data_IF_346261222446
#
_entry.id   IF_346261222446
#
_cell.length_a   1.000
_cell.length_b   1.000
_cell.length_c   1.000
_cell.angle_alpha   90.00
_cell.angle_beta   90.00
_cell.angle_gamma   90.00
#
_symmetry.space_group_name_H-M   'P 1'
#
loop_
_entity.id
_entity.type
_entity.pdbx_description
1 polymer ?
#
# COMPACT_ATOMS: atom_id res chain seq x y z
N UNK A 1 -18.67 -0.37 -2.74
CA UNK A 1 -17.61 -1.63 -1.79
C UNK A 1 -17.45 -3.03 -1.54
N UNK A 2 -18.73 -4.09 -1.79
CA UNK A 2 -18.91 -5.13 -2.39
C UNK A 2 -18.00 -5.52 -3.62
N UNK A 3 -18.05 -4.71 -4.18
CA UNK A 3 -17.20 -4.83 -5.75
C UNK A 3 -15.50 -4.44 -5.49
N UNK A 4 -15.54 -4.09 -4.66
CA UNK A 4 -14.14 -3.21 -4.14
C UNK A 4 -13.04 -4.43 -3.12
N UNK A 5 -13.76 -4.85 -2.52
CA UNK A 5 -13.75 -6.25 -1.94
C UNK A 5 -13.32 -7.62 -2.50
N UNK A 6 -14.14 -7.77 -3.36
CA UNK A 6 -13.96 -8.59 -4.47
C UNK A 6 -12.63 -8.66 -5.30
N UNK A 7 -12.50 -7.42 -5.49
CA UNK A 7 -11.10 -6.95 -6.67
C UNK A 7 -9.68 -7.14 -5.54
N UNK A 8 -10.17 -6.47 -4.62
CA UNK A 8 -8.87 -6.55 -3.59
C UNK A 8 -8.12 -8.08 -3.63
N UNK A 9 -9.71 -9.24 -3.20
CA UNK A 9 -9.16 -10.41 -3.39
C UNK A 9 -8.26 -11.07 -4.59
N UNK A 10 -9.08 -10.69 -5.77
CA UNK A 10 -9.20 -11.35 -7.16
C UNK A 10 -7.30 -10.69 -7.44
N UNK A 11 -7.18 -9.45 -7.18
CA UNK A 11 -5.92 -8.32 -7.17
C UNK A 11 -4.74 -9.33 -6.45
N UNK A 12 -4.98 -10.03 -5.93
CA UNK A 12 -3.87 -10.66 -4.65
C UNK A 12 -3.71 -9.52 -3.88
N UNK A 13 -4.31 -8.11 -3.63
CA UNK A 13 -3.59 -7.60 -2.25
C UNK A 13 -4.33 -8.52 -0.83
N UNK A 14 -4.62 -8.57 -0.77
CA UNK A 14 -5.32 -9.93 0.49
C UNK A 14 -4.12 -10.91 0.81
N UNK A 15 -2.82 -10.87 0.31
CA UNK A 15 -1.45 -11.70 -0.40
C UNK A 15 -0.67 -11.56 0.86
N UNK A 16 -0.86 -10.22 0.99
CA UNK A 16 0.12 -9.08 1.72
C UNK A 16 -0.32 -8.67 2.84
N UNK A 17 -1.58 -7.90 2.53
CA UNK A 17 -2.40 -7.14 3.28
C UNK A 17 -3.52 -8.36 4.12
N UNK A 18 -3.02 -8.75 5.18
CA UNK A 18 -3.23 -10.21 5.52
C UNK A 18 -3.50 -9.88 7.30
N UNK A 19 -4.05 -10.47 7.98
CA UNK A 19 -4.55 -10.29 9.51
C UNK A 19 -5.74 -9.38 9.91
N UNK A 20 -6.02 -9.38 10.99
CA UNK A 20 -7.08 -8.24 11.12
C UNK A 20 -7.25 -7.24 10.56
N UNK A 21 -5.80 -6.58 11.09
CA UNK A 21 -5.28 -4.74 10.67
C UNK A 21 -5.16 -5.26 9.32
N UNK A 22 -5.40 -5.82 8.60
CA UNK A 22 -5.03 -5.58 7.07
C UNK A 22 -3.91 -5.45 6.36
N UNK A 23 -2.77 -6.47 7.19
CA UNK A 23 -1.37 -5.77 7.13
C UNK A 23 -0.26 -5.89 8.58
N UNK A 24 0.79 -5.30 8.30
CA UNK A 24 1.28 -5.63 9.61
C UNK A 24 2.11 -6.42 9.99
N UNK A 25 2.09 -8.10 8.85
CA UNK A 25 2.24 -9.13 9.46
C UNK A 25 3.26 -9.59 8.41
N UNK A 26 3.68 -8.96 7.62
CA UNK A 26 5.47 -9.14 6.57
C UNK A 26 6.22 -8.30 6.52
N UNK A 27 7.08 -8.34 5.50
CA UNK A 27 7.72 -7.78 4.60
C UNK A 27 7.97 -7.96 3.59
N UNK A 28 7.44 -6.75 2.78
CA UNK A 28 7.75 -7.18 0.98
C UNK A 28 8.55 -6.13 0.25
N UNK A 29 8.97 -6.38 -0.41
CA UNK A 29 9.84 -5.64 -1.81
C UNK A 29 9.03 -4.42 -2.19
N UNK A 30 9.74 -3.28 -2.25
CA UNK A 30 8.62 -2.58 -3.05
C UNK A 30 9.43 -2.53 -4.50
N UNK A 31 7.96 -2.99 -5.16
CA UNK A 31 8.34 -3.05 -6.23
C UNK A 31 8.99 -4.76 -6.94
N UNK A 32 7.95 -5.51 -6.78
CA UNK A 32 8.14 -6.94 -7.13
C UNK A 32 8.15 -6.97 -8.17
N UNK A 33 7.98 -6.50 -9.31
CA UNK A 33 7.46 -6.07 -10.47
C UNK A 33 8.20 -5.77 -11.61
N UNK A 34 8.34 -4.25 -11.15
CA UNK A 34 9.13 -3.50 -11.99
C UNK A 34 9.76 -2.49 -10.42
N UNK A 35 10.99 -1.78 -11.32
CA UNK A 35 11.27 -0.99 -10.37
C UNK A 35 10.92 0.47 -9.93
N UNK A 36 10.30 0.35 -8.87
CA UNK A 36 9.73 1.49 -8.32
C UNK A 36 10.27 2.63 -7.83
N UNK A 37 11.50 2.63 -7.44
CA UNK A 37 12.77 4.10 -6.79
C UNK A 37 12.83 4.44 -8.60
N UNK A 38 12.95 3.71 -9.61
CA UNK A 38 13.30 4.27 -11.13
C UNK A 38 12.20 5.28 -11.88
N UNK A 39 10.94 4.26 -11.60
CA UNK A 39 9.73 5.32 -11.59
C UNK A 39 9.73 6.74 -10.84
N UNK A 40 9.99 6.30 -9.89
CA UNK A 40 9.82 7.92 -8.94
C UNK A 40 10.85 8.86 -9.26
N UNK A 41 11.91 8.85 -9.92
CA UNK A 41 13.08 9.36 -10.43
C UNK A 41 14.10 10.28 -9.39
N UNK A 42 13.71 10.46 -8.05
CA UNK A 42 14.51 11.61 -7.41
C UNK A 42 15.33 10.65 -6.69
N UNK A 43 16.28 9.81 -7.05
CA UNK A 43 17.19 9.02 -6.40
C UNK A 43 16.65 8.34 -5.25
N UNK A 44 17.76 7.83 -4.53
CA UNK A 44 17.67 6.71 -3.30
C UNK A 44 18.21 7.62 -2.63
N UNK A 45 17.52 7.40 -1.43
CA UNK A 45 17.46 7.83 0.16
C UNK A 45 17.70 7.01 1.02
N UNK A 46 18.17 7.02 2.15
CA UNK A 46 18.48 6.53 3.40
C UNK A 46 17.39 5.62 3.68
N UNK A 47 15.98 6.36 3.68
CA UNK A 47 14.80 5.68 3.96
C UNK A 47 14.20 4.60 3.03
N UNK A 48 14.74 5.01 1.74
CA UNK A 48 14.58 3.57 0.58
C UNK A 48 15.13 2.13 0.84
N UNK A 49 16.47 2.14 1.92
CA UNK A 49 16.89 1.09 2.62
C UNK A 49 15.65 -0.03 3.18
N UNK A 50 14.92 0.33 3.77
CA UNK A 50 13.48 -0.20 4.07
C UNK A 50 14.73 -0.69 5.77
N UNK A 51 13.82 -1.97 5.66
CA UNK A 51 14.64 -3.30 6.72
C UNK A 51 15.87 -2.98 6.68
N UNK A 52 16.84 -3.14 5.88
CA UNK A 52 18.39 -3.00 5.67
C UNK A 52 18.65 -2.37 6.68
N UNK A 53 18.14 -1.23 6.86
CA UNK A 53 18.48 -0.47 7.12
C UNK A 53 18.90 -0.68 9.34
N UNK A 54 18.12 -1.49 9.56
CA UNK A 54 18.33 -1.80 11.20
C UNK A 54 19.05 -3.65 10.64
N UNK A 55 18.95 -4.48 9.96
CA UNK A 55 19.65 -5.91 9.78
C UNK A 55 20.47 -6.02 9.38
N UNK A 56 21.42 -5.06 8.56
CA UNK A 56 22.53 -4.74 7.75
C UNK A 56 22.28 -6.42 6.56
N UNK A 57 21.47 -7.00 6.02
CA UNK A 57 20.98 -7.80 5.54
C UNK A 57 20.72 -7.47 3.55
N UNK A 58 21.41 -8.38 3.04
CA UNK A 58 21.08 -7.39 2.00
C UNK A 58 20.33 -7.83 1.24
N UNK A 59 19.57 -8.99 1.70
CA UNK A 59 18.26 -9.53 1.41
C UNK A 59 16.99 -8.71 1.90
N UNK A 60 16.93 -8.00 3.07
CA UNK A 60 16.63 -7.01 3.34
C UNK A 60 16.22 -5.42 2.63
N UNK A 61 17.40 -5.51 2.26
CA UNK A 61 17.13 -3.98 1.18
C UNK A 61 15.94 -4.16 0.41
N UNK A 62 15.18 -2.81 0.71
CA UNK A 62 14.06 -2.27 0.30
C UNK A 62 13.08 -2.85 0.34
N UNK A 63 12.45 -3.93 1.74
CA UNK A 63 12.16 -4.39 2.11
C UNK A 63 11.18 -3.62 3.46
N UNK A 64 9.96 -3.28 3.03
CA UNK A 64 9.26 -2.45 3.95
C UNK A 64 8.24 -3.53 4.42
N UNK A 65 7.86 -2.98 5.97
CA UNK A 65 6.71 -3.52 6.73
C UNK A 65 5.37 -3.52 6.02
N UNK A 66 4.72 -4.47 5.44
CA UNK A 66 3.59 -4.46 5.28
C UNK A 66 2.69 -3.51 5.74
N UNK A 67 2.14 -1.98 5.50
CA UNK A 67 1.26 -1.52 6.14
C UNK A 67 -0.13 -1.90 6.51
N UNK A 68 -0.91 -1.89 7.88
CA UNK A 68 -2.11 -1.93 7.95
C UNK A 68 -2.93 -0.94 6.97
N UNK A 69 -4.26 -0.81 6.49
CA UNK A 69 -5.20 -0.62 6.10
C UNK A 69 -6.15 -0.43 6.54
N UNK A 70 -6.55 -0.78 8.00
CA UNK A 70 -7.29 0.18 8.42
C UNK A 70 -6.95 1.08 9.09
N UNK A 71 -8.17 2.39 8.73
CA UNK A 71 -7.37 4.13 8.68
C UNK A 71 -6.93 4.40 7.43
N UNK A 72 -6.55 3.40 6.83
CA UNK A 72 -6.03 4.18 5.15
C UNK A 72 -6.17 4.71 4.98
N UNK A 73 -7.39 5.54 4.53
CA UNK A 73 -8.15 6.77 4.14
C UNK A 73 -7.59 8.08 5.06
N UNK A 74 -6.98 7.88 6.02
CA UNK A 74 -6.49 8.75 7.24
C UNK A 74 -5.12 8.83 7.56
N UNK A 75 -4.20 10.17 7.22
CA UNK A 75 -4.44 11.18 6.57
C UNK A 75 -3.16 10.56 5.40
N UNK A 76 -3.27 11.74 4.45
CA UNK A 76 -2.14 11.88 3.23
C UNK A 76 -0.90 12.28 3.85
N UNK A 77 0.20 12.23 3.15
CA UNK A 77 0.84 11.31 2.14
C UNK A 77 0.60 10.00 2.26
N UNK A 78 1.12 8.92 0.99
CA UNK A 78 1.47 7.90 1.27
C UNK A 78 2.85 7.28 1.04
N UNK A 79 2.66 5.86 0.61
CA UNK A 79 4.41 5.57 0.74
C UNK A 79 5.40 5.64 1.53
N UNK A 80 6.46 5.12 2.34
CA UNK A 80 7.17 5.17 3.37
C UNK A 80 8.34 6.37 3.49
N UNK A 81 7.58 7.44 2.36
CA UNK A 81 8.45 8.79 2.07
C UNK A 81 7.42 10.08 1.79
N UNK A 82 6.08 9.41 1.96
CA UNK A 82 5.35 10.49 1.42
C UNK A 82 5.53 10.98 0.37
N UNK A 83 5.97 10.15 -0.61
CA UNK A 83 5.96 10.73 -2.50
C UNK A 83 4.18 10.78 -2.82
N UNK A 84 3.49 10.15 -2.45
CA UNK A 84 2.23 10.02 -3.37
C UNK A 84 1.28 10.88 -2.21
N UNK A 85 0.36 11.72 -3.14
CA UNK A 85 -0.48 12.21 -2.34
C UNK A 85 -2.16 11.99 -2.17
N UNK A 86 -2.30 10.81 -3.02
CA UNK A 86 -4.26 10.69 -3.13
C UNK A 86 -3.84 8.96 -2.99
N UNK A 87 -4.71 8.43 -2.28
CA UNK A 87 -5.29 7.25 -2.29
C UNK A 87 -5.11 6.05 -3.70
N UNK A 88 -5.93 6.70 -4.56
CA UNK A 88 -5.83 6.46 -5.91
C UNK A 88 -4.43 6.51 -6.70
N UNK A 89 -4.07 6.85 -6.76
CA UNK A 89 -2.60 7.30 -7.03
C UNK A 89 -1.45 5.98 -6.14
N UNK A 90 -1.81 5.97 -4.91
CA UNK A 90 -1.04 4.69 -3.98
C UNK A 90 -1.51 3.51 -4.68
N UNK A 91 -3.19 3.34 -5.25
CA UNK A 91 -3.57 2.00 -5.37
C UNK A 91 -2.87 1.87 -6.57
N UNK A 92 -2.67 2.50 -7.52
CA UNK A 92 -2.27 2.68 -8.93
C UNK A 92 -1.01 1.90 -9.21
N UNK A 93 -0.13 2.74 -7.88
CA UNK A 93 0.95 2.12 -7.50
C UNK A 93 1.35 0.92 -7.54
N UNK A 94 0.68 0.72 -6.46
CA UNK A 94 0.64 -0.94 -5.74
C UNK A 94 0.07 -1.92 -6.90
N UNK A 95 -1.17 -1.48 -7.81
CA UNK A 95 -1.14 -2.40 -8.91
C UNK A 95 -0.33 -2.70 -10.00
N UNK A 96 0.73 -1.42 -10.24
CA UNK A 96 1.58 -1.67 -11.25
C UNK A 96 3.15 -2.12 -10.47
N UNK A 97 3.49 -1.90 -9.46
CA UNK A 97 4.90 -2.23 -9.02
C UNK A 97 4.59 -3.79 -8.26
N UNK A 98 3.79 -3.56 -7.53
CA UNK A 98 3.65 -5.06 -6.92
C UNK A 98 2.51 -6.07 -7.52
N UNK A 99 1.97 -5.68 -7.96
CA UNK A 99 0.80 -6.97 -8.91
C UNK A 99 1.26 -6.95 -10.60
N UNK A 100 1.84 -5.97 -11.45
CA UNK A 100 2.38 -5.95 -12.22
C UNK A 100 1.28 -5.82 -13.78
N UNK A 101 0.47 -4.90 -13.02
CA UNK A 101 -0.97 -4.36 -14.42
C UNK A 101 -1.39 -3.21 -13.45
N UNK A 102 -1.87 -2.53 -14.90
CA UNK A 102 -2.73 -1.40 -14.73
C UNK A 102 -3.74 -1.51 -14.46
N UNK A 103 -4.84 -0.89 -13.50
CA UNK A 103 -5.93 -0.91 -13.29
C UNK A 103 -6.96 0.57 -13.81
N UNK A 104 -8.25 0.02 -14.04
CA UNK A 104 -8.92 1.01 -14.48
C UNK A 104 -9.17 1.47 -13.83
N UNK A 105 -9.97 3.09 -13.99
CA UNK A 105 -10.91 3.98 -12.76
C UNK A 105 -11.78 3.73 -12.08
N UNK A 106 -12.78 2.85 -12.95
CA UNK A 106 -13.57 2.19 -12.23
C UNK A 106 -13.57 1.54 -11.06
N UNK A 107 -12.61 0.32 -11.38
CA UNK A 107 -11.95 -0.68 -10.43
C UNK A 107 -11.21 0.32 -9.63
N UNK A 108 -10.71 1.60 -9.63
CA UNK A 108 -9.58 2.29 -8.54
C UNK A 108 -10.91 2.64 -7.59
N UNK A 109 -12.21 3.18 -7.85
CA UNK A 109 -12.91 3.51 -7.17
C UNK A 109 -13.62 3.08 -6.61
N UNK A 110 -13.64 1.72 -6.93
CA UNK A 110 -14.54 0.29 -6.04
C UNK A 110 -13.83 -0.03 -4.84
N UNK A 111 -12.40 -0.10 -5.20
CA UNK A 111 -11.24 -0.22 -4.25
C UNK A 111 -10.90 0.76 -3.28
N UNK A 112 -11.22 1.87 -3.75
CA UNK A 112 -11.22 2.74 -3.31
C UNK A 112 -12.13 3.06 -1.71
N UNK A 113 -13.59 3.18 -2.75
CA UNK A 113 -15.04 2.88 -1.99
C UNK A 113 -14.84 1.38 -0.55
N UNK A 114 -14.27 0.64 -1.14
CA UNK A 114 -13.94 -1.03 0.16
C UNK A 114 -13.04 -0.10 1.27
N UNK A 115 -11.88 0.43 0.64
CA UNK A 115 -10.85 0.73 1.64
C UNK A 115 -11.31 1.85 2.53
N UNK A 116 -12.57 2.64 2.19
CA UNK A 116 -13.10 4.09 3.19
C UNK A 116 -14.18 3.08 4.31
N UNK A 117 -14.47 1.54 4.18
CA UNK A 117 -14.71 0.65 5.20
C UNK A 117 -14.32 0.74 6.24
N UNK A 118 -12.88 0.82 5.77
CA UNK A 118 -12.12 0.45 6.75
C UNK A 118 -11.70 1.64 8.01
N UNK A 119 -11.91 2.50 7.88
CA UNK A 119 -12.05 4.07 8.49
C UNK A 119 -12.71 3.18 9.95
N UNK A 120 -12.55 3.69 11.10
CA UNK A 120 -12.71 3.26 12.20
C UNK A 120 -13.72 4.16 13.32
N UNK A 121 -14.33 3.64 13.87
CA UNK A 121 -15.24 4.95 14.65
C UNK A 121 -14.83 5.41 16.23
N UNK A 122 -15.00 6.71 16.63
CA UNK A 122 -14.07 6.48 18.15
C UNK A 122 -15.50 7.38 18.62
N UNK A 123 -16.11 6.94 19.79
CA UNK A 123 -17.40 7.22 20.51
C UNK A 123 -18.81 7.85 19.72
N UNK A 124 -18.31 7.08 18.85
CA UNK A 124 -19.66 7.00 17.47
C UNK A 124 -20.06 7.60 16.56
N UNK A 125 -18.50 8.31 16.18
CA UNK A 125 -18.27 9.17 15.24
C UNK A 125 -17.15 8.67 14.54
N UNK A 126 -16.93 8.78 12.96
CA UNK A 126 -15.79 8.31 12.04
C UNK A 126 -14.66 9.15 12.60
N UNK A 127 -13.66 8.42 12.10
CA UNK A 127 -11.75 9.39 12.37
C UNK A 127 -12.16 10.00 11.32
N UNK A 128 -11.40 11.10 11.86
CA UNK A 128 -10.99 12.16 10.54
C UNK A 128 -9.64 12.37 10.69
#
# INVERSE_FOLDING_TARGET
>A
EVAGYELFKENKCATCHTGVNLGGQSFEYMGIKDNYFDYRGTGLTDGDNGRYSVTKNEQDRHRFKTPPLLNVMLPPPYMHDGSIATIEDAIRIMHQFQIGKNISDADTKSLVAFLNTLTGEYKGELLQ
#
